data_IF_533604731967
#
_entry.id   IF_533604731967
#
_cell.length_a   1.000
_cell.length_b   1.000
_cell.length_c   1.000
_cell.angle_alpha   90.00
_cell.angle_beta   90.00
_cell.angle_gamma   90.00
#
_symmetry.space_group_name_H-M   'P 1'
#
loop_
_entity.id
_entity.type
_entity.pdbx_description
1 polymer ?
#
# COMPACT_ATOMS: atom_id res chain seq x y z
N UNK A 1 4.09 9.70 18.74
CA UNK A 1 3.72 8.53 18.76
C UNK A 1 3.02 7.94 16.71
N UNK A 2 3.64 6.47 16.65
CA UNK A 2 2.84 6.60 15.23
C UNK A 2 1.71 5.81 15.46
N UNK A 3 0.89 6.31 15.08
CA UNK A 3 -0.82 5.55 15.29
C UNK A 3 -0.83 4.22 14.48
N UNK A 4 0.01 4.15 12.95
CA UNK A 4 0.02 2.77 12.71
C UNK A 4 1.61 2.34 12.17
N UNK A 5 1.46 1.35 13.22
CA UNK A 5 3.30 1.47 12.66
C UNK A 5 3.29 -0.04 11.06
N UNK A 6 2.23 -0.48 11.47
CA UNK A 6 2.35 -2.03 10.23
C UNK A 6 1.01 -1.52 9.55
N UNK A 7 0.92 -1.53 8.15
CA UNK A 7 -0.69 -1.27 7.30
C UNK A 7 -0.35 -2.37 5.96
N UNK A 8 -1.30 -3.30 5.78
CA UNK A 8 -1.21 -4.39 5.25
C UNK A 8 -2.39 -3.86 3.95
N UNK A 9 -2.34 -3.48 2.09
CA UNK A 9 -3.28 -2.90 1.36
C UNK A 9 -3.58 -4.38 0.55
N UNK A 10 -4.85 -4.38 -0.17
CA UNK A 10 -5.19 -5.27 -1.01
C UNK A 10 -5.97 -4.15 -2.32
N UNK A 11 -5.19 -4.71 -3.63
CA UNK A 11 -5.15 -4.42 -4.59
C UNK A 11 -5.99 -5.88 -5.66
N UNK A 12 -6.62 -5.47 -6.47
CA UNK A 12 -7.35 -6.44 -7.67
C UNK A 12 -5.77 -6.82 -8.54
N UNK A 13 -5.51 -5.81 -9.16
CA UNK A 13 -4.68 -5.81 -9.84
C UNK A 13 -2.99 -5.21 -9.97
N UNK A 14 -2.11 -5.55 -10.56
CA UNK A 14 -0.79 -4.75 -10.68
C UNK A 14 -1.48 -3.26 -11.30
N UNK A 15 -0.82 -2.32 -10.39
CA UNK A 15 -0.68 -1.40 -10.45
C UNK A 15 -2.25 -0.47 -9.72
N UNK A 16 -3.25 -1.20 -9.52
CA UNK A 16 -4.06 -0.30 -8.62
C UNK A 16 -3.40 0.47 -7.40
N UNK A 17 -2.40 -0.12 -7.02
CA UNK A 17 -1.85 0.23 -5.84
C UNK A 17 -1.23 1.94 -5.70
N UNK A 18 -0.45 2.31 -7.16
CA UNK A 18 -0.26 2.95 -7.52
C UNK A 18 -1.62 4.33 -7.70
N UNK A 19 -2.58 4.10 -8.81
CA UNK A 19 -3.67 4.56 -9.06
C UNK A 19 -4.46 5.03 -7.78
N UNK A 20 -4.62 4.12 -7.25
CA UNK A 20 -6.02 4.17 -6.22
C UNK A 20 -5.39 4.74 -4.88
N UNK A 21 -3.45 4.65 -4.21
CA UNK A 21 -3.07 5.14 -3.15
C UNK A 21 -1.91 5.52 -3.29
N UNK A 22 -1.10 5.77 -4.48
CA UNK A 22 0.16 5.92 -4.66
C UNK A 22 0.44 7.39 -3.52
N UNK A 23 -0.04 7.95 -3.66
CA UNK A 23 0.67 9.57 -2.64
C UNK A 23 0.32 8.82 -1.04
N UNK A 24 -0.87 8.57 -0.82
CA UNK A 24 -1.27 8.07 0.78
C UNK A 24 -0.28 7.06 1.13
N UNK A 25 0.01 6.21 0.16
CA UNK A 25 0.83 5.27 0.80
C UNK A 25 2.78 5.67 0.86
N UNK A 26 3.58 6.68 -0.34
CA UNK A 26 4.39 7.47 -0.09
C UNK A 26 4.16 7.96 0.91
N UNK A 27 3.21 8.75 1.16
CA UNK A 27 3.32 9.51 2.69
C UNK A 27 3.08 9.22 3.75
N UNK A 28 3.13 7.63 4.06
CA UNK A 28 2.38 6.88 5.40
C UNK A 28 4.26 6.30 5.15
N UNK A 29 4.98 5.86 3.91
CA UNK A 29 5.82 5.14 4.39
C UNK A 29 6.97 6.36 5.04
N UNK A 30 7.06 7.71 4.58
CA UNK A 30 7.73 8.84 4.96
C UNK A 30 7.83 9.36 6.23
N UNK A 31 6.33 8.94 6.70
CA UNK A 31 5.92 9.16 8.43
C UNK A 31 6.85 7.99 9.12
N UNK A 32 7.07 6.53 8.34
CA UNK A 32 7.81 6.03 8.78
C UNK A 32 7.10 4.51 9.02
N UNK A 33 5.86 4.63 8.32
CA UNK A 33 4.85 3.41 8.14
C UNK A 33 5.89 1.92 7.48
N UNK A 34 5.52 0.86 7.95
CA UNK A 34 5.61 -0.64 7.36
C UNK A 34 4.66 -0.94 6.54
N UNK A 35 4.92 -0.41 5.06
CA UNK A 35 3.49 -1.04 4.04
C UNK A 35 3.43 -1.96 3.04
N UNK A 36 3.20 -3.03 3.20
CA UNK A 36 2.46 -4.37 2.82
C UNK A 36 1.73 -4.08 1.89
N UNK A 37 2.02 -4.73 0.46
CA UNK A 37 0.80 -5.03 -0.56
C UNK A 37 0.59 -6.58 -1.12
N UNK A 38 -0.56 -6.42 -0.87
CA UNK A 38 -1.58 -8.04 -1.49
C UNK A 38 -2.01 -7.56 -2.64
N UNK A 39 -1.54 -8.48 -3.86
CA UNK A 39 -2.39 -8.57 -4.85
C UNK A 39 -2.55 -9.55 -5.34
N UNK A 40 -4.11 -10.35 -4.98
CA UNK A 40 -4.19 -11.74 -5.52
C UNK A 40 -4.24 -12.26 -6.74
N UNK A 41 -4.26 -10.91 -7.62
CA UNK A 41 -4.79 -11.95 -8.96
C UNK A 41 -3.21 -11.16 -9.58
N UNK A 42 -2.63 -12.09 -10.07
CA UNK A 42 -1.14 -11.75 -11.05
C UNK A 42 -1.76 -12.27 -12.38
N UNK A 43 -2.80 -11.69 -12.46
CA UNK A 43 -3.69 -11.38 -14.35
C UNK A 43 -3.82 -12.51 -15.13
N UNK A 44 -3.16 -13.74 -14.93
CA UNK A 44 -3.50 -15.07 -15.42
C UNK A 44 -4.62 -15.38 -15.66
#
# INVERSE_FOLDING_TARGET
MKQYKKILTFFAHPDDETLAAGATINKLINLGSEIHIAIPATGI
#
